data_IF_030879941961
#
_entry.id   IF_030879941961
#
_cell.length_a   1.000
_cell.length_b   1.000
_cell.length_c   1.000
_cell.angle_alpha   90.00
_cell.angle_beta   90.00
_cell.angle_gamma   90.00
#
_symmetry.space_group_name_H-M   'P 1'
#
loop_
_entity.id
_entity.type
_entity.pdbx_description
1 polymer ?
#
# COMPACT_ATOMS: atom_id res chain seq x y z
N UNK A 1 -15.32 3.77 4.32
CA UNK A 1 -14.35 3.52 3.28
C UNK A 1 -13.16 4.45 2.76
N UNK A 2 -12.08 3.54 2.95
CA UNK A 2 -10.98 4.73 1.99
C UNK A 2 -10.35 4.14 0.68
N UNK A 3 -9.92 4.81 0.18
CA UNK A 3 -9.04 4.43 -0.91
C UNK A 3 -7.79 4.44 -0.75
N UNK A 4 -7.37 2.84 -1.13
CA UNK A 4 -6.15 2.49 -1.12
C UNK A 4 -5.37 2.33 -2.40
N UNK A 5 -4.12 2.63 -2.29
CA UNK A 5 -3.27 2.17 -3.70
C UNK A 5 -1.71 1.53 -3.40
N UNK A 6 -1.40 0.97 -4.10
CA UNK A 6 0.02 0.36 -3.83
C UNK A 6 1.33 0.97 -4.80
N UNK A 7 2.11 1.52 -4.82
CA UNK A 7 3.09 1.68 -5.45
C UNK A 7 4.39 0.86 -5.98
N UNK A 8 4.76 0.28 -6.97
CA UNK A 8 5.82 -0.24 -6.92
C UNK A 8 7.24 0.21 -7.37
N UNK A 9 8.55 -0.35 -6.49
CA UNK A 9 9.46 0.72 -6.57
C UNK A 9 10.29 1.67 -7.43
N UNK A 10 9.57 1.79 -8.45
CA UNK A 10 9.74 2.89 -9.55
C UNK A 10 8.91 4.06 -9.16
N UNK A 11 7.77 3.49 -8.30
CA UNK A 11 7.06 4.84 -8.00
C UNK A 11 5.49 4.56 -8.84
N UNK A 12 5.64 3.91 -9.38
CA UNK A 12 4.01 3.68 -10.24
C UNK A 12 2.89 2.87 -9.66
N UNK A 13 1.78 3.35 -9.88
CA UNK A 13 0.80 2.61 -9.05
C UNK A 13 0.42 1.52 -9.99
N UNK A 14 0.42 0.54 -9.31
CA UNK A 14 -0.16 -0.76 -9.94
C UNK A 14 -1.42 -1.13 -9.40
N UNK A 15 -2.07 -0.65 -8.40
CA UNK A 15 -3.17 -2.06 -7.88
C UNK A 15 -3.80 -0.32 -6.94
N UNK A 16 -5.04 -0.60 -7.09
CA UNK A 16 -5.70 0.19 -6.24
C UNK A 16 -7.10 -0.17 -5.87
N UNK A 17 -8.00 -0.03 -4.28
CA UNK A 17 -8.88 -0.64 -3.98
C UNK A 17 -9.40 -0.13 -2.63
N UNK A 18 -10.81 -0.20 -2.53
CA UNK A 18 -11.23 0.77 -1.63
C UNK A 18 -11.70 0.19 -0.80
N UNK A 19 -11.38 0.24 0.70
CA UNK A 19 -11.15 -0.94 1.59
C UNK A 19 -11.46 -0.47 3.33
N UNK A 20 -12.56 -0.96 3.65
CA UNK A 20 -12.96 -0.61 4.73
C UNK A 20 -11.93 -0.33 6.16
N UNK A 21 -11.29 -1.33 6.43
CA UNK A 21 -10.36 -0.96 7.47
C UNK A 21 -9.10 -1.36 7.60
N UNK A 22 -8.04 -0.46 8.01
CA UNK A 22 -6.07 -0.47 8.09
C UNK A 22 -6.01 -1.54 8.57
N UNK A 23 -6.62 -2.79 8.97
CA UNK A 23 -6.23 -4.34 8.86
C UNK A 23 -6.18 -5.37 7.26
N UNK A 24 -7.15 -4.72 7.17
CA UNK A 24 -7.99 -5.15 5.34
C UNK A 24 -7.02 -4.56 4.89
N UNK A 25 -6.55 -3.50 4.52
CA UNK A 25 -5.87 -2.77 3.45
C UNK A 25 -4.38 -3.17 3.49
N UNK A 26 -3.57 -3.70 4.86
CA UNK A 26 -2.38 -4.69 5.14
C UNK A 26 -2.16 -5.77 4.90
N UNK A 27 -3.59 -6.03 4.70
CA UNK A 27 -3.43 -7.37 4.07
C UNK A 27 -3.26 -7.61 2.77
N UNK A 28 -4.25 -6.26 2.01
CA UNK A 28 -4.29 -6.50 0.88
C UNK A 28 -3.05 -6.42 0.26
N UNK A 29 -2.35 -5.29 1.22
CA UNK A 29 -1.14 -4.82 0.56
C UNK A 29 0.16 -6.17 0.37
N UNK A 30 -0.01 -7.15 1.46
CA UNK A 30 1.20 -7.98 1.73
C UNK A 30 0.65 -9.15 0.71
N UNK A 31 -0.69 -9.49 -0.04
CA UNK A 31 -1.03 -9.68 -1.04
C UNK A 31 -0.75 -9.83 -2.20
N UNK A 32 -0.66 -8.57 -2.66
CA UNK A 32 0.19 -8.05 -3.93
C UNK A 32 1.29 -7.90 -3.77
N UNK A 33 2.36 -7.76 -2.59
CA UNK A 33 3.65 -8.08 -2.94
C UNK A 33 3.99 -9.30 -2.46
N UNK A 34 3.16 -10.29 -2.42
CA UNK A 34 3.49 -11.90 -1.70
C UNK A 34 4.61 -12.31 -2.76
N UNK A 35 4.72 -12.29 -3.80
CA UNK A 35 5.39 -12.88 -4.96
C UNK A 35 6.90 -11.93 -5.12
N UNK A 36 7.18 -10.74 -4.52
CA UNK A 36 7.85 -10.18 -5.10
C UNK A 36 8.59 -9.47 -4.06
N UNK A 37 9.95 -9.78 -3.84
CA UNK A 37 10.81 -9.64 -2.54
C UNK A 37 11.62 -8.40 -2.84
N UNK A 38 11.45 -7.78 -3.65
CA UNK A 38 12.36 -6.24 -3.73
C UNK A 38 11.86 -5.38 -2.63
N UNK A 39 12.77 -4.76 -2.72
CA UNK A 39 12.20 -3.12 -1.27
C UNK A 39 11.88 -2.17 -1.80
N UNK A 40 11.15 -1.37 -1.41
CA UNK A 40 10.83 -0.03 -1.96
C UNK A 40 9.25 0.07 -2.21
N UNK A 41 8.75 -1.39 -2.09
CA UNK A 41 7.19 -0.99 -2.50
C UNK A 41 6.55 -0.25 -1.24
N UNK A 42 5.49 0.69 -1.23
CA UNK A 42 4.72 0.98 -0.40
C UNK A 42 3.03 1.24 -1.03
N UNK A 43 2.33 2.03 0.24
CA UNK A 43 1.32 1.70 0.02
C UNK A 43 0.43 3.17 0.73
N UNK A 44 -0.46 3.73 -0.07
CA UNK A 44 -0.62 5.08 -0.03
C UNK A 44 -2.48 5.31 0.02
N UNK A 45 -3.10 6.01 1.25
CA UNK A 45 -4.16 5.83 1.28
C UNK A 45 -4.83 7.71 0.91
N UNK A 46 -5.79 7.36 0.46
CA UNK A 46 -6.56 8.63 -0.42
C UNK A 46 -7.33 9.77 0.92
N UNK A 47 -6.85 10.59 1.18
CA UNK A 47 -7.23 11.14 2.45
C UNK A 47 -7.73 12.89 1.99
N UNK A 48 -8.97 13.10 2.09
CA UNK A 48 -8.89 14.75 1.97
C UNK A 48 -8.70 15.08 0.44
N UNK A 49 -8.77 14.17 -0.23
CA UNK A 49 -8.03 14.45 -1.57
C UNK A 49 -6.78 14.33 -2.12
N UNK A 50 -6.27 14.15 -1.35
CA UNK A 50 -4.61 14.28 -1.18
C UNK A 50 -4.51 12.60 -0.95
N UNK A 51 -2.80 12.40 -1.43
CA UNK A 51 -2.68 10.75 -0.55
C UNK A 51 -1.38 10.60 0.35
N UNK A 52 -1.88 10.04 1.07
CA UNK A 52 -1.01 9.95 2.22
C UNK A 52 0.13 8.36 2.70
N UNK A 53 1.43 8.68 2.98
CA UNK A 53 1.46 7.57 3.05
C UNK A 53 1.03 6.43 3.96
N UNK A 54 1.10 5.00 3.91
CA UNK A 54 0.43 4.61 4.85
C UNK A 54 1.32 3.16 4.99
N UNK A 55 1.76 2.40 4.16
CA UNK A 55 2.88 0.84 4.96
C UNK A 55 4.04 1.39 3.68
N UNK A 56 4.94 0.48 4.00
CA UNK A 56 6.10 0.17 3.21
C UNK A 56 6.52 -1.45 3.71
N UNK A 57 7.47 -1.62 2.86
CA UNK A 57 8.35 -2.87 2.99
C UNK A 57 9.79 -2.33 3.78
N UNK A 58 10.06 -1.37 3.86
CA UNK A 58 11.40 -0.97 4.59
C UNK A 58 11.30 -0.63 5.80
N UNK A 59 9.84 0.27 6.10
CA UNK A 59 9.29 0.71 7.38
C UNK A 59 8.88 -0.67 8.27
N UNK A 60 8.93 -1.73 8.42
CA UNK A 60 8.30 -2.77 8.88
C UNK A 60 9.50 -3.24 9.41
N UNK A 61 9.89 -3.28 10.13
CA UNK A 61 11.35 -3.59 10.47
C UNK A 61 10.72 -3.44 12.65
N UNK A 62 9.86 -4.39 13.09
CA UNK A 62 9.62 -4.22 14.16
C UNK A 62 10.20 -4.03 14.92
#
# INVERSE_FOLDING_TARGET
MATYRVLNPQGEVVATKDIASADDAHAWFVDNKADNTELGWRMEVAHDGDWHFFDDTEGDRG
#
